data_IF_612629305113
#
_entry.id   IF_612629305113
#
_cell.length_a   1.000
_cell.length_b   1.000
_cell.length_c   1.000
_cell.angle_alpha   90.00
_cell.angle_beta   90.00
_cell.angle_gamma   90.00
#
_symmetry.space_group_name_H-M   'P 1'
#
loop_
_entity.id
_entity.type
_entity.pdbx_description
1 polymer ?
#
# COMPACT_ATOMS: atom_id res chain seq x y z
N UNK A 1 15.60 -25.49 5.90
CA UNK A 1 14.58 -25.20 5.82
C UNK A 1 14.02 -23.63 6.43
N UNK A 2 13.33 -22.60 5.41
CA UNK A 2 13.07 -21.34 6.06
C UNK A 2 12.58 -21.61 7.22
N UNK A 3 12.76 -20.24 7.91
CA UNK A 3 11.98 -20.25 9.40
C UNK A 3 10.72 -19.80 8.57
N UNK A 4 9.38 -20.29 9.89
CA UNK A 4 8.32 -19.42 9.81
C UNK A 4 7.88 -18.80 10.75
N UNK A 5 6.85 -17.89 10.61
CA UNK A 5 6.28 -16.60 11.59
C UNK A 5 6.18 -17.78 12.92
N UNK A 6 5.48 -18.90 12.68
CA UNK A 6 5.50 -19.59 13.86
C UNK A 6 6.74 -20.29 14.52
N UNK A 7 7.97 -20.54 14.04
CA UNK A 7 9.38 -21.09 14.49
C UNK A 7 9.94 -19.93 15.32
N UNK A 8 9.51 -18.49 14.77
CA UNK A 8 10.01 -17.43 15.61
C UNK A 8 9.38 -17.01 16.76
N UNK A 9 7.97 -17.31 17.10
CA UNK A 9 6.75 -17.11 17.96
C UNK A 9 7.38 -18.30 19.04
N UNK A 10 7.65 -19.61 18.66
CA UNK A 10 7.78 -21.07 19.74
C UNK A 10 9.34 -20.70 19.53
N UNK A 11 10.44 -19.64 19.44
CA UNK A 11 12.14 -19.57 19.79
C UNK A 11 11.97 -19.43 21.23
N UNK A 12 12.80 -20.33 21.79
CA UNK A 12 13.13 -20.61 23.80
C UNK A 12 14.76 -20.48 24.03
N UNK A 13 15.07 -19.24 24.21
CA UNK A 13 16.20 -18.63 24.40
C UNK A 13 16.95 -19.70 26.20
N UNK A 14 17.65 -19.89 26.32
CA UNK A 14 18.34 -20.29 27.61
C UNK A 14 18.69 -19.15 28.32
N UNK A 15 18.46 -19.02 29.48
CA UNK A 15 19.06 -18.09 30.54
C UNK A 15 20.28 -18.43 30.77
N UNK A 16 21.25 -16.98 30.49
CA UNK A 16 22.65 -16.87 30.52
C UNK A 16 23.17 -17.34 31.55
N UNK A 17 24.77 -18.44 31.08
CA UNK A 17 25.13 -19.19 32.68
C UNK A 17 25.47 -17.90 33.48
N UNK A 18 25.93 -18.54 34.86
CA UNK A 18 26.03 -17.72 35.88
C UNK A 18 27.14 -16.70 36.22
N UNK A 19 26.87 -15.43 36.50
CA UNK A 19 27.82 -14.36 36.28
C UNK A 19 27.98 -14.10 34.83
N UNK A 20 27.72 -14.44 33.57
CA UNK A 20 27.32 -13.53 32.11
C UNK A 20 25.97 -12.67 32.37
N UNK A 21 25.85 -11.78 31.60
CA UNK A 21 25.03 -10.59 31.31
C UNK A 21 24.13 -11.57 30.15
N UNK A 22 23.16 -11.45 30.04
CA UNK A 22 22.50 -11.90 29.02
C UNK A 22 21.63 -10.31 28.18
N UNK A 23 21.26 -10.96 26.96
CA UNK A 23 20.11 -9.45 26.72
C UNK A 23 18.90 -8.99 27.66
N UNK A 24 18.12 -8.36 27.57
CA UNK A 24 17.32 -7.90 28.10
C UNK A 24 15.73 -8.87 27.78
N UNK A 25 14.58 -9.87 28.52
CA UNK A 25 14.15 -10.55 28.40
C UNK A 25 12.89 -9.53 27.21
N UNK A 26 12.15 -8.45 28.22
CA UNK A 26 11.39 -7.55 27.63
C UNK A 26 11.72 -6.96 25.96
N UNK A 27 13.35 -6.70 25.64
CA UNK A 27 13.79 -6.30 24.35
C UNK A 27 13.59 -6.93 23.21
N UNK A 28 13.87 -8.57 23.77
CA UNK A 28 14.16 -9.54 22.55
C UNK A 28 12.59 -9.88 22.10
N UNK A 29 12.09 -9.69 22.94
CA UNK A 29 10.45 -10.18 22.71
C UNK A 29 9.89 -9.02 21.73
N UNK A 30 9.96 -7.67 22.37
CA UNK A 30 9.35 -7.23 21.37
C UNK A 30 10.11 -6.75 20.06
N UNK A 31 11.07 -7.73 19.96
CA UNK A 31 11.98 -7.63 18.71
C UNK A 31 11.91 -8.78 18.00
N UNK A 32 11.26 -9.60 18.57
CA UNK A 32 10.38 -11.27 18.06
C UNK A 32 8.85 -10.63 17.22
N UNK A 33 8.45 -9.73 18.18
CA UNK A 33 7.23 -9.64 17.70
C UNK A 33 7.56 -8.95 16.83
N UNK A 34 8.02 -7.89 16.11
CA UNK A 34 8.59 -7.07 14.61
C UNK A 34 9.11 -8.23 14.09
N UNK A 35 10.19 -9.01 14.04
CA UNK A 35 10.52 -10.07 13.34
C UNK A 35 9.51 -10.76 12.45
N UNK A 36 8.67 -11.45 13.87
CA UNK A 36 7.65 -12.20 13.22
C UNK A 36 6.22 -11.66 12.31
N UNK A 37 5.67 -10.02 12.14
CA UNK A 37 4.94 -9.51 11.58
C UNK A 37 6.01 -9.16 10.68
N UNK A 38 7.31 -9.24 10.52
CA UNK A 38 8.14 -8.65 9.05
C UNK A 38 7.65 -10.00 8.26
N UNK A 39 7.88 -11.11 8.65
CA UNK A 39 8.22 -12.20 8.36
C UNK A 39 6.96 -12.88 7.73
N UNK A 40 5.93 -12.49 8.32
CA UNK A 40 4.15 -12.68 7.73
C UNK A 40 4.02 -11.98 6.37
N UNK A 41 4.33 -10.80 6.57
CA UNK A 41 4.11 -9.79 5.22
C UNK A 41 4.82 -10.33 4.36
N UNK A 42 6.42 -10.72 4.25
CA UNK A 42 7.27 -10.90 3.33
C UNK A 42 6.94 -12.55 2.98
N UNK A 43 6.15 -13.27 3.49
CA UNK A 43 5.58 -14.59 2.94
C UNK A 43 4.08 -14.45 1.95
N UNK A 44 3.59 -13.51 2.62
CA UNK A 44 2.50 -12.82 2.19
C UNK A 44 2.90 -12.25 0.82
N UNK A 45 3.63 -11.86 0.69
CA UNK A 45 3.91 -10.66 -0.52
C UNK A 45 5.16 -11.42 -1.73
N UNK A 46 5.62 -12.63 -0.63
CA UNK A 46 6.41 -13.71 -2.11
C UNK A 46 5.32 -14.20 -2.44
N UNK A 47 4.53 -14.44 -1.70
CA UNK A 47 2.59 -15.63 -2.71
C UNK A 47 2.35 -14.60 -3.47
N UNK A 48 2.00 -13.24 -3.10
CA UNK A 48 1.16 -12.12 -4.17
C UNK A 48 2.23 -12.18 -5.77
N UNK A 49 3.72 -12.26 -5.15
CA UNK A 49 4.51 -11.97 -6.45
C UNK A 49 4.56 -13.22 -7.26
N UNK A 50 4.76 -14.40 -6.76
CA UNK A 50 4.55 -15.57 -7.56
C UNK A 50 2.95 -15.78 -8.04
N UNK A 51 2.52 -15.22 -7.62
CA UNK A 51 0.78 -15.38 -8.15
C UNK A 51 0.81 -14.28 -9.47
N UNK A 52 0.95 -13.56 -9.11
CA UNK A 52 1.42 -12.50 -10.33
C UNK A 52 2.48 -12.15 -11.59
N UNK A 53 3.60 -13.06 -11.28
CA UNK A 53 4.40 -13.12 -12.42
C UNK A 53 3.71 -15.21 -13.06
N UNK A 54 2.89 -15.61 -12.22
CA UNK A 54 2.03 -16.77 -12.70
C UNK A 54 1.29 -16.52 -13.88
N UNK A 55 0.18 -15.22 -13.54
CA UNK A 55 -0.79 -14.82 -14.34
C UNK A 55 0.06 -14.19 -15.37
N UNK A 56 1.49 -12.99 -15.49
CA UNK A 56 2.02 -12.54 -16.50
C UNK A 56 2.73 -13.70 -17.49
N UNK A 57 2.97 -14.53 -17.23
CA UNK A 57 3.58 -16.18 -17.95
C UNK A 57 2.03 -16.48 -18.34
N UNK A 58 1.11 -16.44 -17.85
CA UNK A 58 -0.28 -16.84 -18.63
C UNK A 58 -0.51 -15.93 -20.22
N UNK A 59 -0.34 -14.74 -19.68
CA UNK A 59 -1.29 -13.67 -20.74
C UNK A 59 0.18 -13.69 -21.52
N UNK A 60 1.50 -13.97 -21.25
CA UNK A 60 2.47 -13.95 -22.52
C UNK A 60 2.51 -15.47 -23.10
N UNK A 61 1.82 -16.06 -22.47
CA UNK A 61 1.75 -17.68 -23.35
C UNK A 61 0.52 -17.58 -24.06
N UNK A 62 -0.76 -16.70 -23.99
CA UNK A 62 -1.91 -16.35 -24.42
C UNK A 62 -1.36 -15.21 -25.87
N UNK A 63 -0.48 -14.34 -25.42
CA UNK A 63 -0.11 -13.07 -26.57
C UNK A 63 0.52 -14.36 -27.68
N UNK A 64 1.98 -15.39 -27.62
CA UNK A 64 1.74 -16.09 -28.21
C UNK A 64 1.59 -17.41 -28.94
N UNK A 65 0.60 -17.78 -28.64
CA UNK A 65 -0.95 -18.63 -29.12
C UNK A 65 -1.56 -18.03 -29.76
N UNK A 66 -1.97 -16.50 -29.58
CA UNK A 66 -2.81 -15.82 -30.30
C UNK A 66 -1.98 -15.79 -31.87
N UNK A 67 -2.96 -16.07 -32.81
CA UNK A 67 -2.60 -16.27 -34.21
C UNK A 67 -2.11 -15.31 -34.86
N UNK A 68 -0.92 -14.33 -34.46
CA UNK A 68 -0.53 -13.22 -35.44
C UNK A 68 -0.68 -13.37 -36.99
N UNK A 69 -1.84 -12.79 -37.53
CA UNK A 69 -1.91 -13.03 -38.97
C UNK A 69 -0.33 -12.73 -40.01
N UNK A 70 0.01 -13.50 -40.48
CA UNK A 70 1.01 -13.57 -41.49
C UNK A 70 0.89 -13.16 -42.35
N UNK A 71 1.38 -12.45 -43.33
CA UNK A 71 0.70 -11.83 -44.76
C UNK A 71 2.22 -10.89 -45.14
N UNK A 72 2.95 -11.76 -46.40
CA UNK A 72 3.96 -11.32 -46.84
C UNK A 72 5.19 -10.68 -46.20
N UNK A 73 7.03 -10.26 -46.37
CA UNK A 73 7.43 -10.33 -47.64
C UNK A 73 8.71 -10.87 -46.92
N UNK A 74 9.97 -11.55 -47.58
CA UNK A 74 10.16 -12.29 -49.61
C UNK A 74 11.68 -12.78 -49.70
N UNK A 75 12.33 -13.46 -50.06
CA UNK A 75 11.12 -14.33 -51.42
C UNK A 75 12.16 -15.74 -51.74
N UNK A 76 12.81 -15.64 -52.16
CA UNK A 76 13.98 -17.31 -53.14
C UNK A 76 14.71 -17.91 -52.59
N UNK A 77 15.01 -19.40 -52.69
CA UNK A 77 15.20 -19.93 -54.03
C UNK A 77 14.21 -20.85 -54.85
N UNK A 78 14.92 -20.94 -55.90
CA UNK A 78 13.46 -22.01 -57.14
C UNK A 78 14.23 -23.44 -57.12
N UNK A 79 13.20 -24.16 -57.12
CA UNK A 79 13.17 -25.05 -57.83
C UNK A 79 11.38 -25.99 -57.53
N UNK A 80 11.35 -26.83 -58.89
CA UNK A 80 10.30 -27.71 -59.19
C UNK A 80 8.86 -27.39 -59.00
N UNK A 81 8.20 -26.98 -60.22
CA UNK A 81 6.94 -27.47 -60.53
C UNK A 81 6.68 -28.85 -60.65
N UNK A 82 5.46 -29.55 -61.06
CA UNK A 82 4.54 -29.24 -60.29
C UNK A 82 3.22 -30.90 -60.27
N UNK A 83 2.63 -30.88 -58.62
CA UNK A 83 2.13 -31.66 -58.39
C UNK A 83 0.66 -31.13 -57.77
N UNK A 84 -0.42 -31.76 -58.19
CA UNK A 84 -1.77 -30.91 -58.30
C UNK A 84 -2.46 -32.20 -58.62
N UNK A 85 -2.66 -33.35 -57.55
CA UNK A 85 -3.66 -34.36 -57.69
C UNK A 85 -5.36 -33.56 -57.55
N UNK A 86 -5.93 -33.97 -59.05
CA UNK A 86 -7.24 -33.49 -58.98
C UNK A 86 -8.57 -34.49 -58.74
N UNK A 87 -8.85 -34.91 -57.50
CA UNK A 87 -10.02 -35.77 -57.34
C UNK A 87 -11.10 -35.75 -58.15
N UNK A 88 -11.36 -37.18 -58.35
CA UNK A 88 -12.42 -37.24 -60.06
C UNK A 88 -13.56 -38.26 -59.18
N UNK A 89 -14.99 -37.34 -59.06
CA UNK A 89 -16.31 -38.09 -58.72
C UNK A 89 -16.31 -38.79 -60.10
N UNK A 90 -16.89 -39.85 -60.18
CA UNK A 90 -17.33 -40.67 -61.37
C UNK A 90 -18.82 -40.12 -61.78
N UNK A 91 -18.91 -40.00 -63.07
CA UNK A 91 -19.82 -40.96 -63.85
C UNK A 91 -21.34 -40.06 -64.22
N UNK A 92 -21.96 -40.91 -65.46
CA UNK A 92 -21.79 -41.75 -65.91
C UNK A 92 -21.45 -42.14 -67.93
N UNK A 93 -21.34 -43.27 -68.27
CA UNK A 93 -20.85 -43.13 -69.45
C UNK A 93 -22.41 -42.76 -70.51
N UNK A 94 -22.44 -42.69 -71.67
CA UNK A 94 -23.94 -43.01 -72.49
C UNK A 94 -22.89 -43.01 -74.01
N UNK A 95 -22.74 -44.20 -74.41
CA UNK A 95 -22.75 -44.45 -75.55
C UNK A 95 -23.36 -43.74 -76.73
N UNK A 96 -23.83 -43.44 -78.17
CA UNK A 96 -23.92 -44.21 -79.09
C UNK A 96 -22.87 -43.91 -80.09
N UNK A 97 -22.29 -45.17 -80.87
CA UNK A 97 -22.19 -45.01 -82.27
C UNK A 97 -23.07 -45.29 -83.33
N UNK A 98 -23.50 -44.33 -84.49
CA UNK A 98 -23.65 -45.03 -85.60
C UNK A 98 -23.69 -44.08 -86.13
N UNK A 99 -23.51 -43.99 -87.11
CA UNK A 99 -23.74 -42.87 -88.88
C UNK A 99 -24.78 -43.30 -89.41
N UNK A 100 -25.85 -42.26 -89.85
CA UNK A 100 -26.50 -42.19 -91.11
C UNK A 100 -27.42 -40.57 -91.30
N UNK A 101 -26.51 -40.90 -92.76
CA UNK A 101 -26.73 -39.70 -93.53
C UNK A 101 -28.05 -40.10 -94.43
N UNK A 102 -28.89 -38.68 -94.02
CA UNK A 102 -30.01 -38.34 -95.20
C UNK A 102 -30.36 -36.56 -95.55
N UNK A 103 -29.75 -36.35 -96.97
CA UNK A 103 -30.00 -34.80 -97.21
C UNK A 103 -31.35 -34.52 -97.76
N UNK A 104 -31.95 -33.21 -97.24
CA UNK A 104 -32.56 -32.29 -98.05
C UNK A 104 -33.93 -31.53 -97.36
N UNK A 105 -33.39 -30.65 -97.41
CA UNK A 105 -34.68 -29.06 -97.11
C UNK A 105 -33.52 -28.11 -96.68
N UNK A 106 -32.31 -27.91 -96.85
CA UNK A 106 -31.35 -27.12 -96.93
C UNK A 106 -31.73 -25.42 -96.67
N UNK A 107 -32.53 -24.96 -97.05
CA UNK A 107 -32.52 -23.63 -97.54
C UNK A 107 -33.11 -22.90 -95.89
N UNK A 108 -34.60 -23.11 -95.76
CA UNK A 108 -35.70 -22.62 -95.24
C UNK A 108 -35.34 -22.59 -93.89
N UNK A 109 -34.80 -23.94 -93.26
CA UNK A 109 -34.76 -24.54 -92.25
C UNK A 109 -33.17 -23.51 -92.00
N UNK A 110 -32.11 -23.21 -92.45
CA UNK A 110 -31.08 -22.70 -92.29
C UNK A 110 -31.22 -21.00 -91.80
N UNK A 111 -32.25 -20.06 -92.81
CA UNK A 111 -33.09 -18.96 -93.04
C UNK A 111 -32.99 -19.11 -91.26
N UNK A 112 -34.57 -19.82 -90.47
CA UNK A 112 -34.79 -19.97 -89.47
C UNK A 112 -34.32 -19.72 -88.32
N UNK A 113 -33.05 -21.22 -88.58
CA UNK A 113 -32.42 -21.65 -87.35
C UNK A 113 -31.37 -20.17 -87.29
N UNK A 114 -30.54 -19.13 -88.51
CA UNK A 114 -29.84 -17.88 -88.00
C UNK A 114 -30.95 -16.74 -87.63
N UNK A 115 -31.86 -16.65 -88.11
CA UNK A 115 -33.26 -15.74 -87.79
C UNK A 115 -32.88 -16.07 -85.65
N UNK A 116 -33.13 -17.24 -85.45
CA UNK A 116 -33.48 -17.71 -83.91
C UNK A 116 -32.13 -17.61 -83.28
N UNK A 117 -30.71 -18.36 -83.70
CA UNK A 117 -29.12 -17.93 -83.46
C UNK A 117 -29.14 -16.20 -83.51
N UNK A 118 -29.53 -15.67 -84.06
CA UNK A 118 -29.39 -14.31 -83.98
C UNK A 118 -30.14 -13.31 -82.96
N UNK A 119 -31.27 -14.00 -82.38
CA UNK A 119 -32.39 -13.61 -81.24
C UNK A 119 -31.59 -14.40 -80.27
N UNK A 120 -31.23 -15.16 -80.12
CA UNK A 120 -30.41 -15.82 -78.96
C UNK A 120 -28.86 -15.29 -78.44
N UNK A 121 -28.63 -14.46 -79.95
CA UNK A 121 -27.64 -13.49 -79.70
C UNK A 121 -27.57 -12.26 -79.00
N UNK A 122 -28.50 -11.93 -79.85
CA UNK A 122 -28.98 -10.52 -78.76
C UNK A 122 -29.31 -10.90 -77.50
N UNK A 123 -30.17 -11.56 -77.44
CA UNK A 123 -30.53 -12.16 -75.40
C UNK A 123 -29.25 -12.21 -74.60
N UNK A 124 -28.04 -12.87 -75.37
CA UNK A 124 -27.18 -12.96 -74.89
C UNK A 124 -26.53 -11.79 -74.42
N UNK A 125 -26.35 -11.35 -74.89
CA UNK A 125 -25.21 -9.86 -75.27
C UNK A 125 -26.27 -9.11 -74.54
N UNK A 126 -27.35 -9.19 -74.17
CA UNK A 126 -28.16 -8.62 -73.48
C UNK A 126 -28.51 -8.68 -71.49
N UNK A 127 -28.52 -10.10 -71.94
CA UNK A 127 -28.18 -10.52 -70.30
C UNK A 127 -27.12 -10.08 -69.78
N UNK A 128 -25.81 -10.64 -70.74
CA UNK A 128 -24.24 -9.98 -70.51
C UNK A 128 -23.95 -8.18 -69.96
N UNK A 129 -24.73 -7.83 -71.11
CA UNK A 129 -24.85 -6.22 -70.32
C UNK A 129 -25.49 -5.89 -69.17
N UNK A 130 -26.76 -6.25 -69.21
CA UNK A 130 -27.68 -6.23 -68.12
C UNK A 130 -26.84 -6.94 -66.28
N UNK A 131 -26.36 -8.06 -65.95
CA UNK A 131 -25.59 -9.09 -65.47
C UNK A 131 -24.25 -7.91 -64.84
N UNK A 132 -23.63 -7.25 -66.25
CA UNK A 132 -21.98 -6.34 -66.12
C UNK A 132 -22.57 -4.72 -65.16
N UNK A 133 -24.17 -4.41 -65.56
CA UNK A 133 -24.46 -3.44 -64.87
C UNK A 133 -24.97 -3.71 -63.24
N UNK A 134 -25.32 -5.00 -63.45
CA UNK A 134 -25.74 -5.15 -61.96
C UNK A 134 -24.30 -5.84 -60.78
N UNK A 135 -23.64 -5.89 -61.35
CA UNK A 135 -21.91 -6.16 -60.99
C UNK A 135 -21.43 -4.73 -60.37
N UNK A 136 -21.62 -3.99 -61.41
CA UNK A 136 -21.05 -2.89 -61.56
C UNK A 136 -21.61 -1.91 -60.08
N UNK A 137 -23.03 -1.87 -60.21
CA UNK A 137 -24.14 -1.19 -58.97
C UNK A 137 -23.81 -2.26 -57.54
N UNK A 138 -23.83 -3.44 -57.69
CA UNK A 138 -23.29 -4.29 -56.41
C UNK A 138 -21.78 -4.09 -55.82
N UNK A 139 -20.61 -3.74 -56.89
CA UNK A 139 -19.75 -3.30 -56.35
C UNK A 139 -19.15 -1.73 -56.00
N UNK A 140 -20.09 -1.31 -56.53
CA UNK A 140 -20.42 0.39 -56.37
C UNK A 140 -20.79 0.56 -54.92
N UNK A 141 -22.25 -0.21 -54.62
CA UNK A 141 -22.76 0.06 -52.81
C UNK A 141 -22.28 -1.11 -52.04
N UNK A 142 -21.05 -2.11 -52.40
CA UNK A 142 -20.61 -2.34 -51.15
C UNK A 142 -18.95 -1.87 -50.94
N UNK A 143 -18.70 -1.07 -51.89
CA UNK A 143 -17.45 0.19 -52.07
C UNK A 143 -17.80 1.32 -51.00
N UNK A 144 -19.15 1.45 -51.49
CA UNK A 144 -19.97 2.93 -50.48
C UNK A 144 -20.40 2.32 -49.11
N UNK A 145 -20.75 1.38 -48.90
CA UNK A 145 -20.40 0.96 -47.63
C UNK A 145 -19.72 -0.05 -47.06
N UNK A 146 -18.54 -0.14 -47.18
CA UNK A 146 -17.49 -0.10 -46.91
C UNK A 146 -16.52 1.19 -46.56
N UNK A 147 -16.39 2.23 -47.33
CA UNK A 147 -16.44 3.71 -47.29
C UNK A 147 -16.82 4.12 -45.93
N UNK A 148 -18.10 4.14 -45.79
CA UNK A 148 -19.27 4.41 -44.58
C UNK A 148 -18.36 3.80 -42.91
N UNK A 149 -18.27 2.31 -43.02
CA UNK A 149 -18.08 1.39 -42.34
C UNK A 149 -16.72 2.09 -41.74
N UNK A 150 -15.77 2.46 -42.33
CA UNK A 150 -14.44 2.86 -42.27
C UNK A 150 -14.59 4.23 -41.75
N UNK A 151 -15.24 5.14 -42.19
CA UNK A 151 -15.66 6.43 -41.37
C UNK A 151 -16.07 6.15 -40.09
N UNK A 152 -16.91 5.49 -39.88
CA UNK A 152 -17.78 5.39 -38.51
C UNK A 152 -16.55 4.98 -37.68
N UNK A 153 -16.23 3.78 -38.14
CA UNK A 153 -15.09 2.88 -37.23
C UNK A 153 -14.23 4.06 -36.87
N UNK A 154 -13.87 5.28 -38.12
CA UNK A 154 -12.48 5.97 -37.42
C UNK A 154 -13.01 7.54 -36.59
N UNK A 155 -14.00 7.23 -36.69
CA UNK A 155 -15.13 8.11 -35.84
C UNK A 155 -15.52 7.89 -34.12
N UNK A 156 -15.71 6.25 -34.44
CA UNK A 156 -15.92 6.37 -32.91
C UNK A 156 -14.39 6.48 -32.34
N UNK A 157 -13.66 5.80 -32.92
CA UNK A 157 -12.08 5.68 -32.57
C UNK A 157 -11.78 6.95 -31.92
N UNK A 158 -11.97 7.91 -32.71
CA UNK A 158 -11.52 9.34 -32.12
C UNK A 158 -11.86 9.64 -31.00
N UNK A 159 -13.49 9.80 -31.07
CA UNK A 159 -14.49 10.20 -29.66
C UNK A 159 -13.53 9.44 -28.70
N UNK A 160 -13.94 8.11 -28.71
CA UNK A 160 -13.17 6.83 -27.64
C UNK A 160 -11.52 7.70 -26.75
N UNK A 161 -10.67 8.28 -28.07
CA UNK A 161 -9.26 8.30 -27.77
C UNK A 161 -9.59 9.92 -26.99
N UNK A 162 -10.80 10.98 -27.19
CA UNK A 162 -10.35 11.72 -26.89
C UNK A 162 -11.16 11.45 -25.43
N UNK A 163 -12.16 10.93 -25.17
CA UNK A 163 -12.69 10.79 -24.14
C UNK A 163 -12.26 10.04 -23.14
N UNK A 164 -11.21 9.21 -22.99
CA UNK A 164 -10.20 8.13 -22.48
C UNK A 164 -9.13 9.35 -22.35
N UNK A 165 -8.74 10.14 -23.07
CA UNK A 165 -7.66 11.35 -22.44
C UNK A 165 -8.05 12.34 -22.02
N UNK A 166 -9.54 12.88 -21.96
CA UNK A 166 -10.23 14.11 -21.02
C UNK A 166 -10.42 13.27 -19.38
N UNK A 167 -10.79 11.68 -19.20
CA UNK A 167 -11.11 11.24 -18.03
C UNK A 167 -9.61 10.88 -17.48
N UNK A 168 -8.63 10.69 -18.47
CA UNK A 168 -7.16 10.77 -17.56
C UNK A 168 -6.87 11.45 -17.15
N UNK A 169 -6.97 12.72 -17.90
CA UNK A 169 -6.40 14.42 -17.48
C UNK A 169 -7.33 15.10 -15.76
N UNK A 170 -8.78 14.83 -15.84
CA UNK A 170 -9.57 14.82 -14.78
C UNK A 170 -9.09 13.63 -13.67
N UNK A 171 -8.87 12.44 -14.09
CA UNK A 171 -8.16 11.75 -12.88
C UNK A 171 -6.37 12.02 -12.45
N UNK A 172 -6.19 13.17 -13.01
CA UNK A 172 -4.82 13.54 -12.67
C UNK A 172 -4.87 14.68 -11.96
N UNK A 173 -5.76 15.35 -12.56
CA UNK A 173 -5.97 16.86 -11.70
C UNK A 173 -6.87 16.22 -10.35
N UNK A 174 -7.64 15.28 -10.13
CA UNK A 174 -8.61 15.14 -8.73
C UNK A 174 -7.52 14.39 -7.95
N UNK A 175 -6.10 13.51 -8.44
CA UNK A 175 -5.26 13.14 -7.88
C UNK A 175 -4.27 13.75 -7.30
N UNK A 176 -4.35 15.15 -8.17
CA UNK A 176 -3.34 16.20 -8.16
C UNK A 176 -3.88 16.96 -6.25
N UNK A 177 -5.21 17.66 -6.99
CA UNK A 177 -5.97 18.22 -5.54
C UNK A 177 -6.02 17.68 -4.45
N UNK A 178 -6.17 15.85 -4.71
CA UNK A 178 -6.28 14.84 -3.29
C UNK A 178 -5.43 15.09 -2.48
N UNK A 179 -4.17 14.88 -3.38
CA UNK A 179 -2.59 15.07 -2.84
C UNK A 179 -2.09 16.56 -2.22
N UNK A 180 -2.74 17.58 -2.78
CA UNK A 180 -2.46 19.01 -1.75
C UNK A 180 -3.20 19.00 -1.22
N UNK A 181 -4.62 18.90 -0.28
CA UNK A 181 -5.48 19.09 0.44
C UNK A 181 -5.09 18.41 1.92
N UNK A 182 -4.39 16.70 0.63
CA UNK A 182 -3.72 15.64 2.19
C UNK A 182 -2.90 15.87 2.99
N UNK A 183 -2.09 16.75 1.86
CA UNK A 183 -0.75 17.67 2.31
C UNK A 183 -0.91 18.53 3.43
N UNK A 184 -1.63 19.87 3.02
CA UNK A 184 -1.71 21.18 3.50
C UNK A 184 -2.96 20.22 5.05
N UNK A 185 -3.64 19.80 4.94
CA UNK A 185 -4.43 18.48 5.95
C UNK A 185 -2.99 18.14 7.29
N UNK A 186 -2.16 17.65 6.26
CA UNK A 186 -0.93 16.71 7.15
C UNK A 186 -0.15 17.96 7.87
N UNK A 187 0.21 18.94 6.93
CA UNK A 187 1.17 20.03 7.73
C UNK A 187 0.24 20.94 9.03
N UNK A 188 -0.80 21.47 8.72
CA UNK A 188 -2.03 21.88 9.67
C UNK A 188 -2.15 21.03 11.20
N UNK A 189 -1.79 19.24 10.88
CA UNK A 189 -2.04 18.89 11.73
C UNK A 189 -0.26 18.53 12.72
N UNK A 190 0.68 18.95 11.93
CA UNK A 190 1.64 18.37 12.61
C UNK A 190 2.52 19.98 12.99
N UNK A 191 1.93 21.40 12.75
CA UNK A 191 2.01 22.47 13.19
C UNK A 191 1.23 22.68 14.67
N UNK A 192 -0.15 22.20 14.36
CA UNK A 192 -0.76 22.10 15.92
C UNK A 192 -0.27 21.21 16.36
N UNK A 193 0.53 20.29 16.50
CA UNK A 193 0.82 18.83 17.44
C UNK A 193 2.46 19.82 17.90
N UNK A 194 3.03 20.51 16.91
CA UNK A 194 4.30 21.39 17.86
C UNK A 194 3.75 22.37 18.69
N UNK A 195 2.97 23.41 18.45
CA UNK A 195 2.45 24.27 19.13
C UNK A 195 1.77 23.79 20.29
N UNK A 196 0.86 22.78 20.11
CA UNK A 196 0.53 22.14 21.21
C UNK A 196 2.01 21.67 22.48
N UNK A 197 2.89 21.02 21.77
CA UNK A 197 3.85 20.41 22.72
C UNK A 197 4.97 21.60 22.96
N UNK A 198 5.36 22.64 22.54
CA UNK A 198 5.60 23.73 22.99
C UNK A 198 4.63 24.47 24.20
N UNK A 199 3.93 24.44 23.66
CA UNK A 199 3.08 24.61 25.35
C UNK A 199 3.11 24.09 26.50
N UNK A 200 3.17 23.09 26.29
CA UNK A 200 3.24 21.63 27.76
C UNK A 200 4.62 21.78 27.56
N UNK A 201 5.53 21.72 26.94
CA UNK A 201 6.95 22.39 27.84
C UNK A 201 6.99 23.33 28.09
N UNK A 202 6.98 24.72 28.12
CA UNK A 202 6.75 26.25 28.65
C UNK A 202 5.92 25.96 29.90
N UNK A 203 4.94 25.72 30.13
CA UNK A 203 4.15 24.93 31.08
C UNK A 203 5.14 23.62 32.31
N UNK A 204 5.38 23.06 31.53
CA UNK A 204 6.60 21.92 32.51
C UNK A 204 7.40 22.67 32.82
N UNK A 205 8.39 23.69 32.10
CA UNK A 205 9.63 24.26 32.51
C UNK A 205 9.25 25.55 33.55
N UNK A 206 7.89 26.08 33.61
CA UNK A 206 7.29 27.06 34.47
C UNK A 206 7.17 26.24 35.62
N UNK A 207 6.87 24.87 35.76
CA UNK A 207 6.29 24.63 37.06
C UNK A 207 7.59 23.90 37.88
N UNK A 208 8.63 23.45 36.61
CA UNK A 208 9.95 22.83 37.52
C UNK A 208 10.63 24.25 37.91
N UNK A 209 10.78 25.36 37.23
CA UNK A 209 11.87 26.47 37.96
C UNK A 209 10.75 26.82 39.67
N UNK A 210 9.56 27.10 39.52
CA UNK A 210 8.56 27.41 40.73
C UNK A 210 8.83 26.68 41.59
N UNK A 211 9.11 24.91 41.21
CA UNK A 211 9.30 24.05 42.08
C UNK A 211 11.05 23.84 43.04
N UNK A 212 11.80 23.98 42.28
CA UNK A 212 13.11 24.90 41.99
C UNK A 212 13.26 25.62 43.12
N UNK A 213 13.07 26.98 42.56
CA UNK A 213 12.69 28.08 43.60
C UNK A 213 12.16 28.00 44.87
N UNK A 214 10.98 27.39 45.30
CA UNK A 214 10.80 26.77 46.40
C UNK A 214 11.59 26.24 47.64
N UNK A 215 12.17 24.72 46.57
CA UNK A 215 13.04 24.11 47.00
C UNK A 215 14.63 24.93 47.54
N UNK A 216 14.99 25.99 46.43
CA UNK A 216 16.09 26.41 46.98
C UNK A 216 16.03 27.84 48.26
N UNK A 217 14.73 28.13 48.46
CA UNK A 217 14.20 29.04 49.46
C UNK A 217 14.29 28.28 50.75
N UNK A 218 13.54 26.90 50.78
CA UNK A 218 13.40 26.15 52.07
C UNK A 218 15.21 25.43 52.21
N UNK A 219 15.99 25.48 51.10
CA UNK A 219 17.37 25.26 51.49
C UNK A 219 18.10 26.65 52.49
N UNK A 220 17.60 27.59 51.93
CA UNK A 220 18.39 28.92 52.55
C UNK A 220 17.80 28.78 54.25
N UNK A 221 16.27 28.76 54.75
CA UNK A 221 15.75 28.61 55.37
C UNK A 221 16.49 27.49 56.35
N UNK A 222 16.28 26.42 56.03
CA UNK A 222 17.06 25.27 56.67
C UNK A 222 18.66 25.58 57.29
N UNK A 223 19.84 26.22 55.86
CA UNK A 223 20.54 26.69 56.53
C UNK A 223 20.74 28.14 57.78
N UNK A 224 20.07 28.95 57.42
CA UNK A 224 19.69 30.19 58.91
C UNK A 224 18.98 29.16 59.97
N UNK A 225 18.37 28.13 60.12
CA UNK A 225 17.63 27.48 60.77
C UNK A 225 19.24 26.97 61.92
N UNK A 226 19.76 26.36 61.23
CA UNK A 226 21.20 25.28 61.55
C UNK A 226 21.99 26.44 61.89
N UNK A 227 22.28 27.55 61.36
CA UNK A 227 23.01 28.70 62.16
C UNK A 227 22.67 28.75 63.22
N UNK A 228 21.23 29.45 63.63
CA UNK A 228 20.63 30.05 64.61
C UNK A 228 21.00 29.05 65.58
N UNK A 229 20.61 27.72 65.19
CA UNK A 229 20.55 26.34 66.15
C UNK A 229 21.70 25.95 66.79
N UNK A 230 22.31 26.09 65.75
CA UNK A 230 24.26 25.98 66.73
C UNK A 230 24.90 27.19 67.32
N UNK A 231 24.44 28.41 67.20
CA UNK A 231 24.31 29.29 68.02
C UNK A 231 24.05 29.28 69.49
N UNK A 232 22.77 29.09 69.58
CA UNK A 232 22.01 28.70 70.73
C UNK A 232 22.04 27.67 71.35
N UNK A 233 22.50 26.42 70.90
CA UNK A 233 22.93 25.20 71.46
C UNK A 233 24.64 25.65 72.29
N UNK A 234 25.72 25.87 71.33
CA UNK A 234 26.72 26.94 72.16
C UNK A 234 26.77 27.71 73.12
N UNK A 235 25.54 28.67 72.87
CA UNK A 235 25.01 29.74 74.32
C UNK A 235 24.63 28.80 75.11
N UNK A 236 23.88 27.76 74.84
CA UNK A 236 23.24 27.13 76.23
C UNK A 236 24.23 26.29 77.05
N UNK A 237 25.35 25.37 76.34
CA UNK A 237 26.37 24.77 76.66
C UNK A 237 27.25 25.38 77.32
N UNK A 238 27.40 26.80 77.23
CA UNK A 238 28.31 27.97 77.93
C UNK A 238 27.48 28.20 78.90
N UNK A 239 26.13 28.71 79.33
CA UNK A 239 26.02 28.82 80.49
C UNK A 239 25.82 27.58 81.02
N UNK A 240 25.33 26.41 80.34
CA UNK A 240 25.34 25.36 81.76
C UNK A 240 26.59 25.19 81.93
N UNK A 241 28.15 25.37 81.24
CA UNK A 241 29.06 25.07 81.81
C UNK A 241 29.61 26.07 83.17
N UNK A 242 29.57 27.56 83.06
CA UNK A 242 29.62 28.43 83.82
C UNK A 242 28.52 28.11 85.06
N UNK A 243 27.39 27.79 84.72
CA UNK A 243 26.26 26.84 86.02
C UNK A 243 27.31 25.76 86.88
N UNK A 244 28.08 25.34 86.30
CA UNK A 244 28.95 23.78 87.05
C UNK A 244 29.49 24.67 87.57
N UNK A 245 30.69 25.73 86.93
CA UNK A 245 31.62 26.15 87.71
C UNK A 245 31.29 27.08 88.76
N UNK A 246 30.17 27.75 88.64
CA UNK A 246 29.36 28.24 90.15
C UNK A 246 29.44 27.69 90.58
N UNK A 247 28.24 26.71 90.79
CA UNK A 247 28.20 25.13 91.49
C UNK A 247 29.29 24.61 92.20
N UNK A 248 30.35 24.53 91.53
CA UNK A 248 31.76 24.02 91.71
C UNK A 248 32.51 24.73 92.81
N UNK A 249 32.47 26.43 92.10
CA UNK A 249 33.28 27.28 93.15
C UNK A 249 32.25 27.36 94.23
N UNK A 250 31.11 27.11 94.81
CA UNK A 250 30.57 27.05 95.68
C UNK A 250 30.47 25.73 96.72
N UNK A 251 31.69 25.37 96.81
CA UNK A 251 31.95 24.63 97.82
C UNK A 251 32.06 24.94 99.21
N UNK A 252 30.63 24.22 99.56
CA UNK A 252 30.08 24.94 101.29
C UNK A 252 31.33 24.73 102.15
N UNK A 253 31.36 25.21 102.93
CA UNK A 253 31.83 25.19 104.15
C UNK A 253 30.76 25.14 104.75
N UNK A 254 31.00 23.09 106.46
CA UNK A 254 30.20 23.30 106.63
C UNK A 254 28.98 24.34 107.64
N UNK A 255 28.15 23.85 108.32
CA UNK A 255 26.97 24.63 108.85
C UNK A 255 25.40 24.29 108.89
N UNK A 256 25.28 22.42 108.91
CA UNK A 256 24.57 21.83 108.54
C UNK A 256 22.96 21.91 109.51
N UNK A 257 21.93 20.87 109.09
CA UNK A 257 20.49 20.77 109.79
C UNK A 257 19.84 21.06 109.34
N UNK A 258 19.23 20.63 108.55
CA UNK A 258 17.46 20.12 109.14
C UNK A 258 16.20 21.08 109.49
N UNK A 259 15.48 21.08 108.72
CA UNK A 259 14.03 20.74 108.32
C UNK A 259 13.30 20.85 107.21
N UNK A 260 12.67 19.34 106.68
CA UNK A 260 11.89 18.57 106.97
C UNK A 260 10.49 19.42 106.70
N UNK A 261 9.57 18.40 105.61
CA UNK A 261 8.17 18.33 105.64
C UNK A 261 7.35 19.45 103.98
N UNK A 262 7.04 19.17 103.54
CA UNK A 262 6.22 18.38 103.25
C UNK A 262 5.28 18.63 101.68
N UNK A 263 4.62 17.65 101.03
CA UNK A 263 3.26 17.42 99.68
C UNK A 263 3.91 18.03 98.64
N UNK A 264 3.44 17.59 97.69
CA UNK A 264 2.30 16.60 97.73
C UNK A 264 1.42 16.59 96.37
N UNK A 265 1.10 15.38 95.49
CA UNK A 265 0.19 15.52 94.37
C UNK A 265 0.66 15.91 92.72
N UNK A 266 0.57 15.64 92.08
CA UNK A 266 0.36 14.33 91.52
C UNK A 266 0.79 14.24 89.68
N UNK A 267 0.44 13.21 89.49
CA UNK A 267 0.34 12.56 87.76
C UNK A 267 -0.68 13.67 87.08
N UNK A 268 -0.08 13.57 85.60
CA UNK A 268 -0.96 13.32 84.42
C UNK A 268 -0.08 12.52 83.29
N UNK A 269 -0.79 11.90 82.59
CA UNK A 269 -0.77 11.13 81.68
C UNK A 269 -1.15 11.48 79.81
N UNK A 270 -1.05 10.18 79.08
CA UNK A 270 -1.72 10.52 77.75
C UNK A 270 -1.76 11.32 76.91
N UNK A 271 -0.68 11.52 75.84
CA UNK A 271 -1.54 11.40 74.61
C UNK A 271 -2.04 12.47 74.01
N UNK A 272 -1.92 12.46 72.68
CA UNK A 272 -2.50 12.98 71.40
C UNK A 272 -1.61 12.14 70.04
N UNK A 273 -2.79 11.87 69.25
CA UNK A 273 -2.85 11.27 67.96
C UNK A 273 -2.50 12.21 66.66
N UNK A 274 -1.95 10.65 65.77
CA UNK A 274 -1.78 11.47 64.12
C UNK A 274 -2.70 11.17 63.45
N UNK A 275 -2.59 11.89 62.50
CA UNK A 275 -3.44 12.22 61.04
C UNK A 275 -2.50 13.13 59.67
N UNK A 276 -2.42 12.87 58.96
CA UNK A 276 -2.50 11.66 58.38
C UNK A 276 -4.08 11.55 57.21
N UNK A 277 -3.49 12.27 55.85
CA UNK A 277 -4.65 11.88 54.59
C UNK A 277 -5.79 12.79 54.64
N UNK A 278 -6.03 13.15 54.12
CA UNK A 278 -6.00 13.46 52.69
C UNK A 278 -5.70 14.57 51.82
#
# INVERSE_FOLDING_TARGET
MPLTPADVHNVAFSKPPIGKRGYNEDEVDAFLDLVEQELSRLIEENADLRQRVGELDQELAEEKSSPRPQSAAQSPPAKAEPARDVEQPKAPAMAPAAAASAPGQGADAHMQAAKVLGLAQEMADRLTSDAKTESEQLLGNARTNAEQLVSDARTRSETMISEARQKSEALITDAQTRSETQLRQAKEKADALQADAEKKHTEIMATINQQRSVLEGRIEQLKTFEREYRVRLKSYLESQLEELEQRGSAVPVDGGQDSFAQGGSQSNYSQSYAKGTS
#
